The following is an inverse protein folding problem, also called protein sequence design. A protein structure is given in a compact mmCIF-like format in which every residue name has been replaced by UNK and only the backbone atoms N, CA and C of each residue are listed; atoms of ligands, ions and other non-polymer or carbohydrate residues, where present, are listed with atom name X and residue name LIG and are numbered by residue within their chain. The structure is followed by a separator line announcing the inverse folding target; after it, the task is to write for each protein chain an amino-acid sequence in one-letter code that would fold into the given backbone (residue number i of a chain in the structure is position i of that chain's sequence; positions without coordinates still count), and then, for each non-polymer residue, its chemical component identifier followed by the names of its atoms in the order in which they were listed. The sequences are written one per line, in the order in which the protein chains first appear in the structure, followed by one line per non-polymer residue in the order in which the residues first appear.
data_IF_833030907333
#
_entry.id   IF_833030907333
#
_cell.length_a   1.000
_cell.length_b   1.000
_cell.length_c   1.000
_cell.angle_alpha   90.00
_cell.angle_beta   90.00
_cell.angle_gamma   90.00
#
_symmetry.space_group_name_H-M   'P 1'
#
loop_
_entity.id
_entity.type
_entity.pdbx_description
1 polymer ?
#
# COMPACT_ATOMS: atom_id res chain seq x y z
N UNK A 1 9.28 3.56 -11.99
CA UNK A 1 8.07 3.01 -11.60
C UNK A 1 7.48 2.91 -12.81
N UNK A 2 6.72 4.18 -14.06
CA UNK A 2 5.69 3.85 -14.58
C UNK A 2 6.32 2.94 -15.91
N UNK A 3 7.53 2.47 -16.47
CA UNK A 3 7.74 2.13 -17.88
C UNK A 3 7.91 0.25 -16.81
N UNK A 4 8.65 0.38 -15.75
CA UNK A 4 8.58 -1.10 -15.47
C UNK A 4 7.09 -1.43 -15.02
N UNK A 5 6.09 -1.26 -14.27
CA UNK A 5 4.58 -1.63 -14.59
C UNK A 5 4.18 -1.67 -15.57
N UNK A 6 4.28 -0.95 -16.92
CA UNK A 6 3.52 -1.00 -17.81
C UNK A 6 4.25 -2.06 -18.98
N UNK A 7 5.69 -2.64 -18.80
CA UNK A 7 6.03 -3.54 -19.33
C UNK A 7 5.79 -4.99 -18.61
N UNK A 8 4.89 -5.13 -17.55
CA UNK A 8 4.49 -6.41 -16.94
C UNK A 8 2.80 -6.35 -16.99
N UNK A 9 2.06 -5.62 -18.08
CA UNK A 9 0.99 -5.44 -17.99
C UNK A 9 0.75 -6.41 -19.66
N UNK A 10 0.05 -7.16 -19.69
CA UNK A 10 -0.66 -7.84 -20.82
C UNK A 10 -1.69 -7.11 -21.14
N UNK A 11 -1.87 -6.76 -22.27
CA UNK A 11 -2.99 -6.16 -23.17
C UNK A 11 -4.13 -5.13 -22.45
N UNK A 12 -3.38 -4.12 -22.02
CA UNK A 12 -4.24 -2.63 -21.77
C UNK A 12 -3.62 -1.44 -22.53
N UNK A 13 -4.74 -1.00 -23.36
CA UNK A 13 -4.37 0.32 -24.18
C UNK A 13 -4.42 1.51 -23.36
N UNK A 14 -5.32 1.27 -22.13
CA UNK A 14 -4.91 2.68 -21.24
C UNK A 14 -3.61 2.75 -20.87
N UNK A 15 -3.15 4.41 -20.33
CA UNK A 15 -2.30 4.70 -19.88
C UNK A 15 -2.65 4.40 -18.53
N UNK A 16 -1.69 4.26 -17.37
CA UNK A 16 -2.10 4.32 -15.85
C UNK A 16 -2.17 5.59 -15.49
N UNK A 17 -2.72 5.93 -14.78
CA UNK A 17 -3.11 7.63 -13.82
C UNK A 17 -1.95 6.43 -12.63
N UNK A 18 -1.64 8.01 -12.24
CA UNK A 18 -0.15 7.89 -11.03
C UNK A 18 -0.50 7.27 -10.23
N UNK A 19 -1.60 7.16 -9.55
CA UNK A 19 -1.92 6.93 -8.13
C UNK A 19 -2.17 5.41 -8.66
N UNK A 20 -2.67 4.63 -9.58
CA UNK A 20 -2.81 3.37 -10.05
C UNK A 20 -0.81 2.26 -10.23
N UNK A 21 -0.28 3.46 -9.80
CA UNK A 21 1.51 2.63 -10.65
C UNK A 21 1.79 1.98 -9.18
N UNK A 22 1.15 2.26 -7.94
CA UNK A 22 1.90 1.39 -6.32
C UNK A 22 0.43 1.18 -5.77
N UNK A 23 -0.68 1.25 -6.24
CA UNK A 23 -1.71 0.95 -5.31
C UNK A 23 -2.29 -0.61 -4.89
N UNK A 24 -1.11 -0.94 -4.29
CA UNK A 24 -1.39 -2.91 -4.16
C UNK A 24 0.27 -3.17 -4.33
N UNK A 25 -0.35 -3.95 -3.00
CA UNK A 25 1.47 -5.08 -2.46
C UNK A 25 2.13 -5.54 -4.13
N UNK A 26 1.44 -6.33 -4.98
CA UNK A 26 2.32 -6.78 -6.40
C UNK A 26 2.29 -5.66 -7.47
N UNK A 27 1.72 -4.61 -7.19
CA UNK A 27 1.52 -3.13 -7.89
C UNK A 27 3.05 -2.49 -7.88
N UNK A 28 3.15 -2.59 -6.59
CA UNK A 28 4.57 -1.59 -6.09
C UNK A 28 5.59 -2.60 -6.36
N UNK A 29 6.00 -3.90 -6.01
CA UNK A 29 6.70 -4.92 -6.18
C UNK A 29 7.57 -4.55 -7.74
N UNK A 30 6.45 -4.67 -8.10
CA UNK A 30 6.54 -4.56 -10.03
C UNK A 30 6.78 -2.93 -10.70
N UNK A 31 6.49 -2.20 -9.94
CA UNK A 31 6.57 -0.31 -10.22
C UNK A 31 8.03 0.00 -9.96
N UNK A 32 8.93 -0.81 -8.48
CA UNK A 32 10.23 -0.58 -8.34
C UNK A 32 11.26 -1.75 -8.45
N UNK A 33 10.85 -2.84 -9.41
CA UNK A 33 11.35 -4.01 -9.51
C UNK A 33 11.86 -5.11 -8.55
N UNK A 34 11.05 -4.47 -7.63
CA UNK A 34 11.18 -5.74 -6.20
C UNK A 34 10.44 -7.45 -6.77
N UNK A 35 11.76 -7.95 -6.60
CA UNK A 35 11.58 -9.51 -6.53
C UNK A 35 12.02 -10.49 -6.04
N UNK A 36 11.83 -11.66 -5.95
CA UNK A 36 12.69 -12.88 -5.09
C UNK A 36 13.90 -12.66 -4.35
N UNK A 37 14.91 -11.77 -5.47
CA UNK A 37 16.07 -11.29 -5.24
C UNK A 37 16.41 -10.86 -4.04
N UNK A 38 15.19 -9.79 -3.10
CA UNK A 38 15.16 -9.29 -2.76
C UNK A 38 14.76 -9.29 -1.20
N UNK A 39 14.20 -10.91 -1.25
CA UNK A 39 14.00 -11.68 0.25
C UNK A 39 15.39 -11.67 1.20
N UNK A 40 14.98 -11.82 2.19
CA UNK A 40 15.97 -11.41 3.34
C UNK A 40 16.86 -10.66 3.27
N UNK A 41 16.92 -9.48 2.26
CA UNK A 41 17.79 -8.46 2.73
C UNK A 41 17.93 -7.31 3.68
N UNK A 42 19.01 -6.67 3.89
CA UNK A 42 19.33 -5.69 4.92
C UNK A 42 18.50 -4.79 4.51
N UNK A 43 17.32 -4.06 5.20
CA UNK A 43 16.79 -2.77 4.55
C UNK A 43 17.64 -1.19 4.95
N UNK A 44 18.13 -1.57 5.99
CA UNK A 44 19.04 -0.60 6.75
C UNK A 44 20.57 -0.52 6.16
N UNK A 45 21.09 -1.62 5.34
CA UNK A 45 22.31 -1.69 4.66
C UNK A 45 22.75 -1.99 3.44
N UNK A 46 21.18 -2.58 2.45
CA UNK A 46 21.32 -2.71 1.30
C UNK A 46 21.53 -1.46 0.43
N UNK A 47 22.14 -1.42 -0.62
CA UNK A 47 22.28 -0.34 -1.57
C UNK A 47 21.60 -0.13 -2.75
N UNK A 48 20.44 -1.14 -3.22
CA UNK A 48 19.47 -1.26 -3.92
C UNK A 48 17.59 -1.00 -3.60
N UNK A 49 17.89 -0.83 -2.11
CA UNK A 49 16.93 -0.95 -1.71
C UNK A 49 17.09 -0.26 0.25
N UNK A 50 16.30 0.91 0.08
CA UNK A 50 16.83 1.96 1.35
C UNK A 50 15.00 2.40 1.69
N UNK A 51 15.00 2.67 3.15
CA UNK A 51 14.11 3.58 3.92
C UNK A 51 14.66 5.26 3.70
N UNK A 52 13.74 6.19 3.53
CA UNK A 52 14.56 7.38 4.14
C UNK A 52 13.13 8.39 5.03
N UNK A 53 13.68 9.28 5.84
CA UNK A 53 12.74 9.63 6.73
C UNK A 53 12.00 10.35 5.76
N UNK A 54 10.34 10.48 6.21
CA UNK A 54 9.32 11.12 4.95
C UNK A 54 9.45 12.51 5.59
N UNK A 55 8.80 13.41 5.09
CA UNK A 55 9.04 15.22 5.22
C UNK A 55 8.15 15.64 6.37
N UNK A 56 7.07 14.98 6.54
CA UNK A 56 6.27 15.06 7.85
C UNK A 56 5.35 13.61 8.03
N UNK A 57 5.43 13.49 9.43
CA UNK A 57 4.57 12.44 9.50
C UNK A 57 3.22 12.70 9.41
N UNK A 58 2.07 12.00 8.91
CA UNK A 58 0.38 12.01 8.83
C UNK A 58 0.10 12.06 10.87
N UNK A 59 -0.75 12.96 11.10
CA UNK A 59 -1.28 13.33 12.15
C UNK A 59 -2.06 12.67 12.39
N UNK A 60 -2.40 11.71 13.82
CA UNK A 60 -2.79 10.21 13.98
C UNK A 60 -4.22 10.22 13.54
N UNK A 61 -5.12 11.41 13.77
CA UNK A 61 -6.73 11.40 12.94
C UNK A 61 -6.33 11.09 11.44
N UNK A 62 -5.30 11.39 10.93
CA UNK A 62 -5.25 10.90 9.35
C UNK A 62 -5.01 9.42 9.25
N UNK A 63 -4.85 8.40 10.15
CA UNK A 63 -4.48 7.52 10.27
C UNK A 63 -5.80 6.49 10.38
N UNK A 64 -6.19 5.56 9.06
CA UNK A 64 -7.32 4.78 9.16
C UNK A 64 -6.83 3.42 9.35
N UNK A 65 -7.36 2.77 11.21
CA UNK A 65 -6.96 1.62 11.04
C UNK A 65 -8.62 0.62 10.85
N UNK A 66 -7.77 -0.49 10.70
CA UNK A 66 -8.70 -1.57 9.36
C UNK A 66 -8.72 -2.70 9.24
N UNK A 67 -9.70 -3.54 8.49
CA UNK A 67 -9.02 -4.91 8.95
C UNK A 67 -8.10 -4.88 7.75
N UNK A 68 -7.66 -6.40 7.80
CA UNK A 68 -6.44 -6.88 6.77
C UNK A 68 -7.12 -7.05 5.40
N UNK A 69 -6.66 -7.07 4.23
CA UNK A 69 -7.66 -7.61 3.28
C UNK A 69 -6.79 -8.69 2.39
N UNK A 70 -7.79 -9.86 2.20
CA UNK A 70 -7.41 -11.24 1.68
C UNK A 70 -7.08 -12.36 2.58
N UNK A 71 -7.45 -12.11 3.97
CA UNK A 71 -6.87 -12.89 4.79
C UNK A 71 -8.38 -13.37 5.93
N UNK A 72 -9.44 -14.00 4.99
CA UNK A 72 -10.34 -14.04 5.55
C UNK A 72 -10.52 -15.66 6.44
N UNK A 73 -9.29 -16.16 6.07
CA UNK A 73 -9.24 -17.62 6.29
C UNK A 73 -8.43 -17.75 7.70
N UNK A 74 -8.07 -16.30 8.42
CA UNK A 74 -7.30 -16.09 9.73
C UNK A 74 -8.52 -16.04 10.64
N UNK A 75 -9.95 -16.75 10.56
CA UNK A 75 -10.92 -16.30 11.61
C UNK A 75 -10.88 -15.34 12.33
N UNK A 76 -11.16 -15.02 13.67
CA UNK A 76 -10.87 -14.14 14.81
C UNK A 76 -9.81 -12.87 14.10
N UNK A 77 -8.88 -13.85 13.85
CA UNK A 77 -7.50 -12.67 13.08
C UNK A 77 -7.88 -12.01 11.90
N UNK A 78 -8.86 -12.83 11.09
CA UNK A 78 -8.97 -11.67 10.03
C UNK A 78 -10.07 -10.32 10.53
N UNK A 79 -10.59 -10.13 11.47
CA UNK A 79 -11.47 -9.14 12.05
C UNK A 79 -10.66 -8.47 12.53
N UNK A 80 -9.32 -8.45 12.95
CA UNK A 80 -8.51 -7.68 13.86
C UNK A 80 -8.12 -6.19 13.32
N UNK A 81 -8.04 -5.46 13.43
CA UNK A 81 -7.52 -3.93 12.72
C UNK A 81 -6.61 -3.82 12.72
N UNK A 82 -5.76 -4.57 11.95
CA UNK A 82 -4.08 -4.46 11.43
C UNK A 82 -3.64 -4.41 10.48
N UNK A 83 -4.61 -3.61 9.56
CA UNK A 83 -4.05 -2.42 8.54
C UNK A 83 -4.45 -0.95 8.74
N UNK A 84 -3.25 -0.21 8.53
CA UNK A 84 -3.44 1.33 8.45
C UNK A 84 -2.39 1.44 6.77
N UNK A 85 -3.60 3.19 6.79
CA UNK A 85 -3.11 3.47 5.47
C UNK A 85 -3.70 5.50 6.17
N UNK A 86 -3.63 6.13 5.15
CA UNK A 86 -3.75 7.76 5.22
C UNK A 86 -5.13 7.57 4.51
N UNK A 87 -6.35 8.66 5.55
CA UNK A 87 -7.66 9.01 5.15
C UNK A 87 -7.35 10.13 3.76
N UNK A 88 -8.27 8.91 2.95
CA UNK A 88 -8.68 9.90 1.75
C UNK A 88 -7.58 10.36 0.66
N UNK A 89 -5.77 9.46 0.94
CA UNK A 89 -5.09 8.88 -0.03
C UNK A 89 -5.43 8.19 -1.15
N UNK A 90 -5.45 8.29 -2.37
CA UNK A 90 -5.47 7.93 -3.67
C UNK A 90 -5.00 6.73 -3.77
N UNK A 91 -3.39 6.74 -3.43
CA UNK A 91 -2.93 5.76 -3.57
C UNK A 91 -2.83 4.56 -2.39
N UNK A 92 -3.99 4.66 -1.78
CA UNK A 92 -4.79 3.96 -1.23
C UNK A 92 -5.06 2.29 -1.95
N UNK A 93 -5.16 0.84 -1.74
CA UNK A 93 -5.18 0.01 -2.85
C UNK A 93 -6.44 -0.27 -2.43
N UNK A 94 -6.98 -0.35 -1.07
CA UNK A 94 -8.44 -0.67 -0.82
C UNK A 94 -8.71 0.30 0.36
N UNK A 95 -9.92 1.22 0.46
CA UNK A 95 -10.27 1.87 1.42
C UNK A 95 -11.61 1.54 1.80
N UNK A 96 -11.97 1.17 3.20
CA UNK A 96 -12.77 1.01 3.61
C UNK A 96 -13.49 2.44 4.29
N UNK A 97 -14.90 2.78 3.90
CA UNK A 97 -15.45 3.27 3.70
C UNK A 97 -16.64 3.78 4.75
N UNK A 98 -16.31 2.39 5.73
CA UNK A 98 -17.33 2.71 7.01
C UNK A 98 -16.28 2.75 7.78
N UNK A 99 -15.29 2.04 8.26
CA UNK A 99 -14.27 2.94 9.14
C UNK A 99 -13.70 4.49 9.07
N UNK A 100 -13.64 4.82 7.64
CA UNK A 100 -13.25 6.09 7.56
C UNK A 100 -14.07 7.33 8.17
N UNK A 101 -15.64 6.89 8.05
CA UNK A 101 -16.90 7.53 8.24
C UNK A 101 -16.82 7.63 10.04
N UNK A 102 -16.34 6.22 10.47
CA UNK A 102 -16.78 6.25 11.66
C UNK A 102 -15.36 6.24 12.84
N UNK A 103 -14.54 6.70 12.24
CA UNK A 103 -13.19 7.37 12.36
C UNK A 103 -13.03 9.06 12.60
N UNK A 104 -13.78 9.39 11.33
CA UNK A 104 -14.40 10.43 11.39
C UNK A 104 -15.17 11.47 11.70
N UNK A 105 -16.32 10.51 12.84
CA UNK A 105 -17.38 10.95 13.47
C UNK A 105 -16.68 11.13 15.11
N UNK A 106 -15.78 10.73 15.32
CA UNK A 106 -15.30 10.85 16.63
C UNK A 106 -14.25 11.46 17.21
N UNK A 107 -13.84 12.45 15.81
CA UNK A 107 -13.10 13.76 15.84
C UNK A 107 -13.89 14.84 16.01
#
# INVERSE_FOLDING_TARGET
MRQLRSAQRKGSAKPLKDWQLCNGPSKLCQAFAINKSFDQKDLARDTAVWMEPGSEAPGEQAVVTAVRIGVSYGGEWAQKPLRFYIRGNKCVSVVDKKVEREQGAAD
#
